data_IF_461037797972
#
_entry.id   IF_461037797972
#
_cell.length_a   1.000
_cell.length_b   1.000
_cell.length_c   1.000
_cell.angle_alpha   90.00
_cell.angle_beta   90.00
_cell.angle_gamma   90.00
#
_symmetry.space_group_name_H-M   'P 1'
#
loop_
_entity.id
_entity.type
_entity.pdbx_description
1 polymer ?
#
# COMPACT_ATOMS: atom_id res chain seq x y z
N UNK A 1 8.68 -7.11 25.26
CA UNK A 1 7.77 -6.02 24.26
C UNK A 1 7.86 -4.60 24.99
N UNK A 2 8.33 -3.76 25.10
CA UNK A 2 8.43 -2.55 25.73
C UNK A 2 7.12 -1.65 25.10
N UNK A 3 5.98 -0.76 25.61
CA UNK A 3 4.95 -0.04 25.38
C UNK A 3 5.26 0.97 24.56
N UNK A 4 6.62 1.27 24.34
CA UNK A 4 6.71 3.03 23.60
C UNK A 4 6.63 2.27 21.90
N UNK A 5 7.84 0.83 21.74
CA UNK A 5 7.01 0.33 20.32
C UNK A 5 6.52 0.07 20.09
N UNK A 6 4.82 -0.24 20.72
CA UNK A 6 3.81 -0.52 20.18
C UNK A 6 3.19 0.73 19.94
N UNK A 7 3.31 2.16 20.55
CA UNK A 7 3.13 3.05 20.10
C UNK A 7 3.30 3.48 18.62
N UNK A 8 4.66 3.62 18.75
CA UNK A 8 5.12 3.84 17.08
C UNK A 8 4.69 3.32 16.27
N UNK A 9 4.94 1.82 16.17
CA UNK A 9 4.34 1.20 15.14
C UNK A 9 2.90 1.34 14.73
N UNK A 10 1.85 1.53 15.81
CA UNK A 10 0.70 1.89 15.47
C UNK A 10 0.42 3.36 14.89
N UNK A 11 1.37 4.10 14.74
CA UNK A 11 1.46 5.76 14.41
C UNK A 11 1.79 5.37 13.07
N UNK A 12 3.02 4.80 12.34
CA UNK A 12 3.58 4.17 11.32
C UNK A 12 2.41 3.40 10.39
N UNK A 13 1.92 2.28 11.27
CA UNK A 13 0.38 1.71 10.68
C UNK A 13 -0.70 2.79 10.14
N UNK A 14 -1.55 3.68 10.77
CA UNK A 14 -2.34 4.88 10.58
C UNK A 14 -1.45 6.20 9.75
N UNK A 15 0.04 5.94 9.18
CA UNK A 15 0.05 6.51 8.20
C UNK A 15 0.85 6.20 7.14
N UNK A 16 0.67 4.62 7.07
CA UNK A 16 0.63 4.18 6.22
C UNK A 16 -0.71 3.78 5.49
N UNK A 17 -1.85 3.59 6.40
CA UNK A 17 -3.44 3.77 5.40
C UNK A 17 -3.81 5.01 5.41
N UNK A 18 -3.13 6.23 5.42
CA UNK A 18 -3.52 8.04 5.32
C UNK A 18 -2.86 7.42 3.92
N UNK A 19 -1.82 7.49 3.65
CA UNK A 19 -0.99 7.30 2.16
C UNK A 19 -1.37 6.68 1.37
N UNK A 20 -1.65 4.95 1.40
CA UNK A 20 -2.56 3.90 0.45
C UNK A 20 -4.09 4.86 0.09
N UNK A 21 -4.50 5.36 0.92
CA UNK A 21 -5.62 5.97 0.95
C UNK A 21 -6.36 5.03 0.79
N UNK A 22 -7.97 5.58 0.77
CA UNK A 22 -9.27 4.66 1.40
C UNK A 22 -9.64 4.00 -0.10
N UNK A 23 -9.20 4.30 -0.97
CA UNK A 23 -9.45 3.53 -2.55
C UNK A 23 -8.47 1.80 -2.71
N UNK A 24 -7.43 1.96 -1.90
CA UNK A 24 -6.88 1.14 -2.49
C UNK A 24 -6.78 -0.40 -1.06
N UNK A 25 -7.01 1.06 0.51
CA UNK A 25 -7.61 0.22 1.57
C UNK A 25 -8.91 -0.59 1.26
N UNK A 26 -10.03 0.21 0.00
CA UNK A 26 -11.43 -0.65 -0.16
C UNK A 26 -10.90 -1.91 -0.94
N UNK A 27 -10.26 -1.68 -1.79
CA UNK A 27 -9.92 -2.73 -2.69
C UNK A 27 -9.21 -4.14 -1.92
N UNK A 28 -8.22 -4.10 -1.25
CA UNK A 28 -7.63 -4.74 -0.15
C UNK A 28 -8.50 -5.37 0.41
N UNK A 29 -9.58 -4.40 0.95
CA UNK A 29 -10.74 -5.63 1.78
C UNK A 29 -12.13 -5.67 1.17
N UNK A 30 -11.56 -6.09 0.04
CA UNK A 30 -13.01 -6.55 -1.33
C UNK A 30 -12.45 -8.00 -1.07
N UNK A 31 -13.59 -9.32 -1.06
CA UNK A 31 -13.45 -10.54 -0.41
C UNK A 31 -12.88 -11.43 -2.17
N UNK A 32 -13.32 -10.65 -2.83
CA UNK A 32 -13.17 -11.45 -4.31
C UNK A 32 -11.63 -10.61 -5.12
N UNK A 33 -10.86 -9.95 -4.31
CA UNK A 33 -9.30 -9.42 -4.53
C UNK A 33 -8.68 -10.15 -3.93
N UNK A 34 -7.87 -10.67 -4.97
CA UNK A 34 -6.55 -11.07 -4.41
C UNK A 34 -5.55 -10.73 -4.50
N UNK A 35 -5.24 -9.65 -5.44
CA UNK A 35 -4.15 -8.94 -5.70
C UNK A 35 -4.53 -7.75 -5.84
N UNK A 36 -3.61 -6.47 -5.78
CA UNK A 36 -3.84 -5.35 -6.13
C UNK A 36 -2.64 -4.87 -6.64
N UNK A 37 -2.49 -4.03 -7.46
CA UNK A 37 -1.43 -3.72 -8.35
C UNK A 37 -1.14 -2.20 -8.70
N UNK A 38 -0.25 -1.52 -8.61
CA UNK A 38 -0.25 -0.22 -8.81
C UNK A 38 0.60 0.23 -9.80
N UNK A 39 0.64 0.48 -10.69
CA UNK A 39 1.34 1.35 -11.78
C UNK A 39 1.86 2.45 -11.32
N UNK A 40 2.97 2.53 -11.76
CA UNK A 40 4.33 3.83 -11.84
C UNK A 40 3.60 5.18 -12.05
N UNK A 41 2.27 4.88 -13.76
CA UNK A 41 1.65 6.08 -13.38
C UNK A 41 0.27 6.18 -12.52
N UNK A 42 0.37 5.70 -11.84
CA UNK A 42 -0.75 5.51 -10.43
C UNK A 42 -2.00 4.72 -11.12
N UNK A 43 -1.96 4.05 -12.29
CA UNK A 43 -3.68 2.83 -12.58
C UNK A 43 -3.08 1.87 -11.57
N UNK A 44 -4.54 1.43 -11.46
CA UNK A 44 -4.81 0.23 -10.32
C UNK A 44 -5.50 -0.81 -10.94
N UNK A 45 -4.67 -1.81 -11.03
CA UNK A 45 -5.27 -2.83 -11.72
C UNK A 45 -5.29 -4.05 -10.34
N UNK A 46 -6.28 -5.02 -10.77
CA UNK A 46 -6.76 -5.72 -9.18
C UNK A 46 -6.94 -7.29 -10.27
N UNK A 47 -6.51 -8.47 -9.66
CA UNK A 47 -6.68 -9.42 -9.87
C UNK A 47 -8.01 -10.10 -8.97
N UNK A 48 -9.07 -10.42 -9.73
CA UNK A 48 -10.55 -10.85 -9.23
C UNK A 48 -10.12 -12.64 -9.22
N UNK A 49 -10.95 -12.76 -8.27
CA UNK A 49 -11.12 -14.60 -8.39
C UNK A 49 -12.06 -15.64 -9.48
N UNK A 50 -12.95 -14.55 -9.79
CA UNK A 50 -13.68 -14.57 -10.67
C UNK A 50 -13.70 -14.39 -11.96
N UNK A 51 -12.81 -12.93 -12.12
CA UNK A 51 -12.41 -12.55 -13.41
C UNK A 51 -11.22 -11.81 -13.96
N UNK A 52 -10.50 -12.45 -13.27
CA UNK A 52 -9.19 -12.53 -13.20
C UNK A 52 -8.69 -11.45 -13.61
N UNK A 53 -7.19 -10.97 -14.20
CA UNK A 53 -7.20 -9.04 -14.44
C UNK A 53 -7.95 -8.62 -14.74
N UNK A 54 -8.02 -7.44 -13.81
CA UNK A 54 -8.98 -6.24 -14.49
C UNK A 54 -8.27 -4.53 -14.29
N UNK A 55 -8.29 -4.16 -14.97
CA UNK A 55 -8.25 -2.73 -14.44
C UNK A 55 -9.45 -1.68 -13.87
N UNK A 56 -9.15 -0.83 -13.06
CA UNK A 56 -9.80 -0.24 -12.10
C UNK A 56 -10.33 1.41 -12.84
N UNK A 57 -11.09 2.12 -12.20
CA UNK A 57 -11.08 3.57 -12.28
C UNK A 57 -10.28 4.43 -10.76
N UNK A 58 -10.11 3.75 -10.68
CA UNK A 58 -9.10 4.17 -9.41
C UNK A 58 -7.34 4.67 -9.74
N UNK A 59 -7.50 6.28 -9.35
CA UNK A 59 -6.30 6.74 -9.38
C UNK A 59 -5.34 6.92 -8.28
N UNK A 60 -4.08 6.64 -8.22
CA UNK A 60 -3.38 7.16 -7.04
C UNK A 60 -2.25 7.76 -7.55
N UNK A 61 -1.84 8.56 -6.16
CA UNK A 61 -1.06 9.65 -6.70
C UNK A 61 0.43 9.22 -6.40
N UNK A 62 1.27 9.42 -7.56
CA UNK A 62 2.48 8.79 -7.54
C UNK A 62 3.50 8.95 -6.45
N UNK A 63 3.21 10.03 -5.76
CA UNK A 63 3.80 10.82 -4.98
C UNK A 63 3.99 10.51 -3.00
N UNK A 64 2.23 9.91 -3.40
CA UNK A 64 1.79 9.15 -1.86
C UNK A 64 2.42 7.76 -1.88
N UNK A 65 1.96 7.00 -3.30
CA UNK A 65 2.30 5.72 -3.31
C UNK A 65 3.92 5.73 -2.66
N UNK A 66 4.75 6.51 -3.11
CA UNK A 66 6.33 6.74 -2.62
C UNK A 66 6.53 6.69 -1.22
N UNK A 67 5.51 7.90 -0.50
CA UNK A 67 5.73 7.97 1.00
C UNK A 67 5.12 6.86 1.32
N UNK A 68 3.95 5.42 0.69
CA UNK A 68 3.84 4.89 1.44
C UNK A 68 4.71 3.57 1.46
N UNK A 69 5.30 3.80 0.48
CA UNK A 69 6.84 2.57 0.21
C UNK A 69 7.61 3.09 1.22
N UNK A 70 7.88 4.05 1.60
CA UNK A 70 9.13 4.57 2.88
C UNK A 70 8.49 3.93 4.15
N UNK A 71 6.96 4.34 4.62
CA UNK A 71 6.31 3.83 5.15
C UNK A 71 6.73 2.39 5.69
N UNK A 72 6.21 1.42 4.45
CA UNK A 72 6.45 0.15 4.65
C UNK A 72 7.94 -0.60 5.24
N UNK A 73 8.68 -0.06 4.68
CA UNK A 73 10.07 -0.18 4.72
C UNK A 73 10.56 0.54 6.01
N UNK A 74 10.06 1.43 6.78
CA UNK A 74 10.24 1.66 8.10
C UNK A 74 9.23 0.65 8.98
N UNK A 75 7.97 0.37 8.48
CA UNK A 75 7.52 -1.04 9.34
C UNK A 75 8.13 -2.39 9.37
N UNK A 76 8.91 -2.02 8.39
CA UNK A 76 10.47 -3.87 8.18
C UNK A 76 11.20 -3.43 8.83
N UNK A 77 12.19 -2.28 9.64
CA UNK A 77 13.11 -1.76 9.25
C UNK A 77 14.09 -2.63 8.93
N UNK A 78 13.42 -1.89 7.01
CA UNK A 78 14.78 -1.81 6.00
C UNK A 78 14.73 -0.33 5.20
N UNK A 79 15.34 -0.42 4.37
CA UNK A 79 15.23 0.64 3.21
C UNK A 79 15.02 0.63 2.10
N UNK A 80 14.15 1.42 1.13
CA UNK A 80 14.34 0.97 -0.25
C UNK A 80 15.05 2.30 -0.84
N UNK A 81 16.63 1.32 -1.43
CA UNK A 81 17.12 2.58 -2.52
C UNK A 81 17.13 2.25 -4.02
N UNK A 82 17.85 3.13 -4.23
CA UNK A 82 17.53 2.69 -6.10
C UNK A 82 18.81 1.38 -6.43
N UNK A 83 19.70 0.69 -5.34
CA UNK A 83 20.36 -0.05 -5.61
C UNK A 83 19.88 -1.03 -4.96
N UNK A 84 18.75 -0.96 -4.19
CA UNK A 84 17.81 -2.14 -3.56
C UNK A 84 16.80 -1.92 -3.49
N UNK A 85 15.66 -2.20 -4.52
CA UNK A 85 14.80 -1.09 -4.94
C UNK A 85 13.46 -2.22 -3.97
#
# INVERSE_FOLDING_TARGET
MSLEHTDERARREHKLLRELGPGLVGLMREPDVREVMVNPDGAVFVERSTDGLCSTALRTCPMQLKAALGTMAALLDTVITKDEP
#
